data_IF_990812294906
#
_entry.id   IF_990812294906
#
_cell.length_a   1.000
_cell.length_b   1.000
_cell.length_c   1.000
_cell.angle_alpha   90.00
_cell.angle_beta   90.00
_cell.angle_gamma   90.00
#
_symmetry.space_group_name_H-M   'P 1'
#
loop_
_entity.id
_entity.type
_entity.pdbx_description
1 polymer ?
#
# COMPACT_ATOMS: atom_id res chain seq x y z
N UNK A 1 -16.52 -7.05 18.70
CA UNK A 1 -16.77 -6.54 17.04
C UNK A 1 -15.17 -6.63 16.74
N UNK A 2 -15.14 -7.18 15.58
CA UNK A 2 -13.35 -7.20 15.07
C UNK A 2 -12.70 -5.69 14.40
N UNK A 3 -11.69 -5.59 15.75
CA UNK A 3 -10.31 -4.48 15.11
C UNK A 3 -9.98 -4.44 14.29
N UNK A 4 -10.15 -3.41 13.47
CA UNK A 4 -8.53 -3.54 12.50
C UNK A 4 -7.53 -2.90 12.23
N UNK A 5 -6.73 -2.88 12.04
CA UNK A 5 -5.34 -1.90 11.84
C UNK A 5 -5.09 -1.94 10.64
N UNK A 6 -4.90 -0.87 9.28
CA UNK A 6 -4.98 -0.95 8.23
C UNK A 6 -3.29 0.15 8.31
N UNK A 7 -2.50 -0.05 7.77
CA UNK A 7 -1.26 0.21 7.69
C UNK A 7 -0.65 0.92 6.08
N UNK A 8 -0.29 1.67 5.82
CA UNK A 8 0.12 2.59 4.74
C UNK A 8 0.92 3.81 4.95
N UNK A 9 1.76 4.15 4.07
CA UNK A 9 2.92 5.06 4.03
C UNK A 9 3.11 5.64 2.85
N UNK A 10 2.27 5.36 1.41
CA UNK A 10 2.04 5.96 0.12
C UNK A 10 1.13 6.02 -0.50
N UNK A 11 0.97 7.28 -1.44
CA UNK A 11 0.32 7.73 -2.08
C UNK A 11 -0.50 6.19 -2.72
N UNK A 12 0.30 5.37 -3.70
CA UNK A 12 -0.03 4.20 -4.23
C UNK A 12 -1.27 3.73 -3.62
N UNK A 13 -0.87 3.37 -1.95
CA UNK A 13 -1.49 2.71 -0.90
C UNK A 13 -3.05 3.38 -1.04
N UNK A 14 -3.15 4.60 -0.55
CA UNK A 14 -3.66 5.39 -0.06
C UNK A 14 -4.59 5.55 -1.42
N UNK A 15 -4.51 5.43 -2.52
CA UNK A 15 -5.39 5.37 -4.06
C UNK A 15 -6.18 3.69 -4.23
N UNK A 16 -5.34 3.03 -3.73
CA UNK A 16 -6.07 1.49 -3.77
C UNK A 16 -6.63 1.21 -2.67
N UNK A 17 -6.43 1.48 -1.87
CA UNK A 17 -7.14 1.57 -0.14
C UNK A 17 -8.55 2.33 -0.37
N UNK A 18 -8.69 3.48 -0.93
CA UNK A 18 -9.52 4.61 -1.47
C UNK A 18 -10.86 4.02 -1.75
N UNK A 19 -11.35 2.63 -1.53
CA UNK A 19 -12.97 2.16 -1.81
C UNK A 19 -12.80 1.16 -0.42
N UNK A 20 -11.42 0.70 0.14
CA UNK A 20 -12.23 -0.44 1.07
C UNK A 20 -11.61 0.08 2.72
N UNK A 21 -11.02 1.46 2.70
CA UNK A 21 -11.11 2.18 3.96
C UNK A 21 -12.46 2.39 4.71
N UNK A 22 -13.16 3.30 3.99
CA UNK A 22 -14.78 3.52 4.00
C UNK A 22 -15.83 2.18 4.53
N UNK A 23 -15.56 1.25 3.50
CA UNK A 23 -16.08 -0.39 3.81
C UNK A 23 -15.62 -0.78 5.11
N UNK A 24 -14.26 -0.82 5.53
CA UNK A 24 -13.98 -1.50 7.31
C UNK A 24 -14.42 -0.58 7.72
N UNK A 25 -14.42 1.15 7.55
CA UNK A 25 -14.64 1.23 9.08
C UNK A 25 -16.60 1.39 8.58
N UNK A 26 -17.34 1.21 7.56
CA UNK A 26 -18.80 0.39 8.28
C UNK A 26 -18.98 -0.73 8.56
N UNK A 27 -18.19 -1.79 8.53
CA UNK A 27 -18.11 -3.19 9.43
C UNK A 27 -17.55 -3.66 10.62
N UNK A 28 -16.44 -2.54 10.72
CA UNK A 28 -15.79 -2.89 12.19
C UNK A 28 -15.37 -1.67 12.90
N UNK A 29 -15.08 -1.74 13.79
CA UNK A 29 -14.02 -0.65 14.40
C UNK A 29 -12.65 -0.48 13.96
N UNK A 30 -11.94 0.26 13.14
CA UNK A 30 -11.27 0.41 12.14
C UNK A 30 -10.39 1.75 12.45
N UNK A 31 -8.97 1.07 12.50
CA UNK A 31 -7.98 2.32 12.56
C UNK A 31 -6.90 2.44 11.21
N UNK A 32 -6.75 3.74 10.88
CA UNK A 32 -5.82 3.87 9.44
C UNK A 32 -4.25 4.47 10.47
N UNK A 33 -3.39 3.75 10.34
CA UNK A 33 -1.69 4.44 10.90
C UNK A 33 -1.02 5.14 9.60
N UNK A 34 -0.44 5.96 9.07
CA UNK A 34 0.23 6.47 7.88
C UNK A 34 1.99 6.26 9.06
N UNK A 35 2.36 5.37 8.01
CA UNK A 35 3.45 5.72 8.33
C UNK A 35 4.87 7.01 7.89
N UNK A 36 4.27 7.86 7.27
CA UNK A 36 5.31 8.64 7.19
C UNK A 36 6.55 8.90 6.48
N UNK A 37 6.32 7.36 5.22
CA UNK A 37 7.04 7.18 4.49
C UNK A 37 7.23 8.10 3.25
N UNK A 38 6.68 8.95 2.98
CA UNK A 38 6.05 10.02 2.09
C UNK A 38 6.71 11.34 3.20
N UNK A 39 7.59 11.51 2.26
CA UNK A 39 8.20 13.24 2.96
C UNK A 39 7.54 14.32 2.93
N UNK A 40 6.72 14.48 2.31
CA UNK A 40 5.53 15.56 1.91
C UNK A 40 4.20 15.78 2.54
N UNK A 41 4.54 16.13 3.83
CA UNK A 41 3.00 16.02 4.25
C UNK A 41 1.60 16.94 3.39
N UNK A 42 2.10 17.39 2.54
CA UNK A 42 0.52 18.07 1.83
C UNK A 42 0.69 17.28 0.85
N UNK A 43 1.39 16.88 0.23
CA UNK A 43 0.54 15.68 -0.93
C UNK A 43 -0.35 14.45 -0.04
N UNK A 44 0.58 14.30 0.74
CA UNK A 44 -0.11 13.01 1.75
C UNK A 44 -1.83 13.79 1.96
N UNK A 45 -2.03 14.77 2.70
CA UNK A 45 -3.25 15.36 3.19
C UNK A 45 -4.45 15.77 1.80
N UNK A 46 -3.31 16.07 0.50
CA UNK A 46 -4.51 16.26 -0.63
C UNK A 46 -5.26 15.44 -1.06
N UNK A 47 -4.37 13.85 -1.04
CA UNK A 47 -4.86 12.23 -1.42
C UNK A 47 -6.04 11.52 -0.43
N UNK A 48 -5.82 12.49 0.81
CA UNK A 48 -7.24 11.77 1.54
C UNK A 48 -7.95 12.82 1.51
N UNK A 49 -8.66 14.08 1.05
CA UNK A 49 -9.51 15.02 1.11
C UNK A 49 -9.91 14.95 -0.48
N UNK A 50 -9.08 14.45 -1.56
CA UNK A 50 -9.50 14.55 -2.98
C UNK A 50 -10.81 13.58 -3.19
N UNK A 51 -9.58 12.03 -1.97
CA UNK A 51 -10.47 10.75 -2.47
C UNK A 51 -11.75 10.42 -1.10
N UNK A 52 -12.20 12.06 -0.65
CA UNK A 52 -13.25 11.80 0.28
C UNK A 52 -13.00 11.01 1.44
N UNK A 53 -11.33 10.17 1.72
CA UNK A 53 -11.00 9.61 3.10
C UNK A 53 -11.16 10.19 4.41
N UNK A 54 -11.27 10.10 5.61
CA UNK A 54 -11.45 10.14 6.82
C UNK A 54 -9.55 10.71 6.85
N UNK A 55 -8.92 11.52 8.03
CA UNK A 55 -7.73 11.62 8.20
C UNK A 55 -7.67 10.54 8.94
N UNK A 56 -5.89 9.83 8.47
CA UNK A 56 -5.46 8.95 9.36
C UNK A 56 -5.83 8.96 10.92
N UNK A 57 -5.80 7.88 11.97
CA UNK A 57 -6.06 8.17 13.58
C UNK A 57 -4.56 8.31 13.74
N UNK A 58 -3.60 8.10 13.73
CA UNK A 58 -2.08 8.16 13.64
C UNK A 58 -1.30 8.88 12.40
N UNK A 59 -0.10 9.36 12.54
CA UNK A 59 0.85 9.37 11.52
C UNK A 59 2.02 9.44 12.38
N UNK A 60 3.04 8.68 11.85
CA UNK A 60 4.16 8.46 12.17
C UNK A 60 5.57 9.40 11.75
N UNK A 61 6.22 9.88 11.94
CA UNK A 61 7.44 10.81 11.96
C UNK A 61 8.49 9.90 11.23
N UNK A 62 8.73 8.98 10.41
CA UNK A 62 9.69 8.38 10.06
C UNK A 62 10.55 8.74 9.07
N UNK A 63 10.76 9.76 8.88
CA UNK A 63 11.68 10.99 7.87
C UNK A 63 13.33 10.51 8.29
N UNK A 64 13.90 10.11 7.57
CA UNK A 64 15.29 9.33 7.82
C UNK A 64 16.35 9.74 6.42
N UNK A 65 17.21 10.08 6.11
CA UNK A 65 18.38 9.69 5.62
C UNK A 65 18.79 8.65 5.15
N UNK A 66 18.31 7.70 6.30
CA UNK A 66 19.11 6.18 6.71
C UNK A 66 17.81 5.02 6.17
N UNK A 67 17.98 4.02 5.25
CA UNK A 67 17.20 3.05 5.26
C UNK A 67 16.82 2.24 6.63
N UNK A 68 18.05 2.01 7.42
CA UNK A 68 17.77 1.30 9.15
C UNK A 68 16.89 1.98 9.54
N UNK A 69 17.52 3.76 10.18
CA UNK A 69 16.91 4.59 10.93
C UNK A 69 15.13 4.36 10.26
N UNK A 70 15.08 4.56 9.33
CA UNK A 70 13.39 4.86 8.61
C UNK A 70 12.85 3.51 9.32
N UNK A 71 13.55 2.40 8.64
CA UNK A 71 12.95 1.01 9.14
C UNK A 71 12.59 1.01 10.95
N UNK A 72 13.42 1.35 11.61
CA UNK A 72 13.65 1.61 12.80
C UNK A 72 12.31 2.10 13.50
N UNK A 73 12.19 3.55 13.01
CA UNK A 73 11.15 4.71 13.18
C UNK A 73 9.64 3.53 13.05
N UNK A 74 9.44 3.34 11.79
CA UNK A 74 8.13 2.69 11.22
C UNK A 74 8.03 1.48 12.63
N UNK A 75 8.93 0.58 12.75
CA UNK A 75 8.80 -0.68 13.70
C UNK A 75 8.31 -0.23 14.98
N UNK A 76 8.91 0.71 15.28
CA UNK A 76 8.68 0.98 16.76
C UNK A 76 7.10 1.70 16.56
N UNK A 77 7.26 2.72 15.79
CA UNK A 77 6.13 3.53 15.59
C UNK A 77 4.09 2.36 15.62
N UNK A 78 4.68 1.65 15.00
CA UNK A 78 3.84 0.36 14.51
C UNK A 78 3.62 -0.41 15.67
N UNK A 79 4.32 -0.78 16.61
CA UNK A 79 4.15 -1.38 17.92
C UNK A 79 3.25 -0.34 19.02
N UNK A 80 3.98 0.68 19.11
CA UNK A 80 3.09 1.66 19.45
C UNK A 80 1.81 1.89 19.17
N UNK A 81 1.20 2.01 18.38
CA UNK A 81 0.19 1.67 17.57
C UNK A 81 -0.58 0.46 17.64
N UNK A 82 0.00 -0.17 18.09
CA UNK A 82 -0.66 -1.85 18.16
C UNK A 82 -0.97 -1.91 19.90
N UNK A 83 -0.46 -1.53 20.85
CA UNK A 83 -0.11 -1.41 21.93
C UNK A 83 -1.53 -0.77 22.35
N UNK A 84 -1.64 0.41 21.73
CA UNK A 84 -2.83 1.52 21.80
C UNK A 84 -3.87 1.52 21.32
N UNK A 85 -4.05 0.31 19.93
CA UNK A 85 -5.35 0.37 19.44
C UNK A 85 -5.70 -1.02 19.70
N UNK A 86 -4.76 -1.68 20.00
CA UNK A 86 -4.95 -3.21 20.69
C UNK A 86 -6.03 -4.04 19.62
N UNK A 87 -5.15 -3.91 18.24
CA UNK A 87 -6.22 -4.56 16.91
C UNK A 87 -6.17 -5.69 16.92
N UNK A 88 -7.16 -6.94 16.69
CA UNK A 88 -7.22 -7.82 16.10
C UNK A 88 -6.32 -9.16 14.79
N UNK A 89 -6.54 -7.70 13.72
CA UNK A 89 -6.02 -7.73 12.65
C UNK A 89 -5.42 -6.50 12.36
N UNK A 90 -4.57 -6.80 11.17
CA UNK A 90 -3.54 -5.77 10.42
C UNK A 90 -3.72 -6.04 9.06
N UNK A 91 -3.97 -4.80 8.29
CA UNK A 91 -4.14 -5.07 6.56
C UNK A 91 -3.05 -4.22 6.22
N UNK A 92 -2.10 -4.86 5.07
CA UNK A 92 -1.12 -4.10 4.84
C UNK A 92 -1.32 -4.55 3.47
N UNK A 93 -0.84 -3.47 2.28
CA UNK A 93 -0.80 -3.41 1.07
C UNK A 93 0.43 -3.48 0.46
N UNK A 94 0.67 -4.04 -0.95
CA UNK A 94 2.07 -4.16 -1.73
C UNK A 94 3.38 -4.47 -0.90
N UNK A 95 4.18 -3.92 -1.15
CA UNK A 95 6.05 -4.14 -1.14
C UNK A 95 6.94 -2.52 -0.69
N UNK A 96 6.19 -1.69 0.25
CA UNK A 96 6.62 -0.66 0.72
C UNK A 96 7.36 -0.95 2.54
N UNK A 97 7.88 -0.12 2.59
CA UNK A 97 8.51 -0.14 3.96
C UNK A 97 7.76 0.03 4.85
N UNK A 98 6.57 0.38 4.73
CA UNK A 98 5.48 0.37 5.47
C UNK A 98 4.96 -0.95 5.79
N UNK A 99 4.88 -1.84 4.78
CA UNK A 99 4.50 -3.36 4.81
C UNK A 99 5.16 -4.33 5.37
N UNK A 100 6.57 -3.79 5.42
CA UNK A 100 7.46 -4.61 6.52
C UNK A 100 7.19 -4.53 7.65
N UNK A 101 6.30 -3.45 8.45
CA UNK A 101 5.71 -3.82 9.71
C UNK A 101 4.83 -4.82 9.72
N UNK A 102 4.42 -5.67 8.96
CA UNK A 102 3.61 -6.91 9.14
C UNK A 102 4.27 -7.50 10.13
N UNK A 103 5.59 -7.70 10.01
CA UNK A 103 7.02 -8.44 10.95
C UNK A 103 6.28 -8.32 12.48
N UNK A 104 6.30 -6.72 12.93
CA UNK A 104 5.54 -6.56 14.22
C UNK A 104 4.75 -7.11 14.52
N UNK A 105 3.53 -7.04 14.09
CA UNK A 105 2.09 -7.25 14.02
C UNK A 105 2.20 -8.98 14.02
N UNK A 106 2.99 -10.12 13.40
CA UNK A 106 3.45 -11.30 13.25
C UNK A 106 3.33 -11.88 14.71
N UNK A 107 4.35 -10.96 14.90
CA UNK A 107 5.72 -11.34 16.48
C UNK A 107 5.00 -10.86 17.96
N UNK A 108 3.98 -10.20 17.25
CA UNK A 108 2.72 -9.83 18.54
C UNK A 108 0.95 -10.87 18.67
N UNK A 109 1.37 -11.87 17.62
CA UNK A 109 0.64 -12.77 17.48
C UNK A 109 -0.77 -12.04 16.66
N UNK A 110 -0.18 -11.12 15.78
CA UNK A 110 -1.62 -10.44 15.77
C UNK A 110 -1.90 -10.87 13.92
N UNK A 111 -3.03 -11.85 13.33
CA UNK A 111 -2.65 -11.83 12.09
C UNK A 111 -3.06 -10.58 11.09
N UNK A 112 -1.73 -11.01 10.48
CA UNK A 112 -1.54 -9.64 9.10
C UNK A 112 -2.19 -10.33 7.95
N UNK A 113 -3.30 -9.22 6.75
CA UNK A 113 -3.73 -9.80 5.72
C UNK A 113 -2.98 -9.17 4.69
N UNK A 114 -2.28 -9.38 4.02
CA UNK A 114 -1.42 -8.64 2.78
C UNK A 114 -2.07 -8.58 1.60
N UNK A 115 -2.40 -7.44 1.23
CA UNK A 115 -2.93 -6.96 -0.38
C UNK A 115 -1.61 -6.56 -1.25
N UNK A 116 -2.49 -7.52 -2.52
CA UNK A 116 -1.02 -7.54 -3.81
C UNK A 116 0.03 -8.30 -3.47
N UNK A 117 -0.35 -9.52 -2.68
CA UNK A 117 0.47 -10.57 -2.36
C UNK A 117 0.53 -11.12 -3.46
N UNK A 118 2.07 -11.76 -3.80
CA UNK A 118 2.63 -12.91 -4.92
C UNK A 118 3.10 -12.20 -6.02
N UNK A 119 2.98 -10.61 -5.85
CA UNK A 119 3.75 -10.41 -7.36
C UNK A 119 5.38 -10.45 -7.36
N UNK A 120 5.69 -10.39 -8.70
CA UNK A 120 6.90 -11.05 -8.90
C UNK A 120 7.90 -10.28 -10.00
N UNK A 121 8.61 -9.64 -10.03
CA UNK A 121 9.49 -9.51 -11.44
C UNK A 121 10.80 -10.38 -11.38
N UNK A 122 10.83 -10.69 -10.54
CA UNK A 122 12.08 -12.04 -10.99
C UNK A 122 13.29 -11.23 -10.72
N UNK A 123 13.26 -10.01 -10.57
CA UNK A 123 14.82 -8.85 -10.35
C UNK A 123 15.34 -8.72 -8.85
N UNK A 124 16.14 -9.56 -8.53
CA UNK A 124 16.44 -9.29 -7.31
C UNK A 124 17.16 -8.00 -6.73
N UNK A 125 17.70 -7.29 -7.78
CA UNK A 125 18.48 -6.13 -7.67
C UNK A 125 16.75 -5.12 -7.09
N UNK A 126 15.59 -5.15 -7.78
CA UNK A 126 14.50 -4.64 -7.11
C UNK A 126 14.44 -4.39 -6.01
N UNK A 127 14.61 -3.20 -4.83
CA UNK A 127 14.11 -3.44 -3.56
C UNK A 127 12.80 -3.90 -3.06
N UNK A 128 11.55 -3.89 -3.94
CA UNK A 128 10.78 -4.18 -3.45
C UNK A 128 10.25 -5.61 -4.06
N UNK A 129 11.17 -5.85 -4.62
CA UNK A 129 11.09 -7.42 -4.87
C UNK A 129 11.42 -8.67 -3.04
N UNK A 130 12.51 -8.22 -3.09
CA UNK A 130 12.82 -8.39 -1.67
C UNK A 130 11.57 -8.47 -0.21
N UNK A 131 11.02 -6.95 -0.55
CA UNK A 131 10.44 -6.66 0.34
C UNK A 131 8.79 -7.38 0.34
N UNK A 132 8.72 -7.60 -0.86
CA UNK A 132 7.23 -8.21 -1.32
C UNK A 132 7.38 -9.89 -0.99
N UNK A 133 8.30 -10.21 -1.39
CA UNK A 133 8.60 -11.90 -0.55
C UNK A 133 8.61 -11.78 0.92
N UNK A 134 9.59 -11.21 1.33
CA UNK A 134 9.41 -11.02 2.75
C UNK A 134 7.75 -10.85 3.78
N UNK A 135 7.37 -10.06 3.16
CA UNK A 135 5.68 -9.47 3.50
C UNK A 135 5.00 -11.08 3.59
N UNK A 136 4.79 -11.88 2.16
CA UNK A 136 4.18 -12.19 1.21
C UNK A 136 4.32 -13.77 3.08
N UNK A 137 5.82 -13.84 2.82
CA UNK A 137 6.30 -15.17 3.45
C UNK A 137 5.86 -15.05 4.92
N UNK A 138 5.82 -13.93 5.78
CA UNK A 138 5.35 -13.95 7.25
C UNK A 138 4.05 -13.71 7.24
N UNK A 139 3.09 -13.13 6.37
CA UNK A 139 1.92 -12.97 6.79
C UNK A 139 1.04 -14.22 6.86
N UNK A 140 -0.16 -13.96 7.88
CA UNK A 140 -0.75 -15.02 8.21
C UNK A 140 -2.00 -14.98 6.74
N UNK A 141 -2.42 -14.31 6.22
CA UNK A 141 -2.92 -14.43 4.67
C UNK A 141 -2.74 -13.70 3.74
N UNK A 142 -2.55 -14.53 2.69
CA UNK A 142 -2.12 -13.65 1.45
C UNK A 142 -3.36 -13.10 0.39
N UNK A 143 -3.47 -11.91 -0.25
CA UNK A 143 -4.63 -11.67 -1.28
C UNK A 143 -4.39 -11.07 -2.47
N UNK A 144 -3.62 -12.13 -3.43
CA UNK A 144 -3.22 -11.73 -4.71
C UNK A 144 -4.42 -11.39 -5.24
N UNK A 145 -4.09 -10.42 -6.37
CA UNK A 145 -4.87 -9.94 -7.48
C UNK A 145 -5.27 -10.73 -8.54
N UNK A 146 -4.44 -11.54 -8.65
CA UNK A 146 -4.67 -12.62 -9.60
C UNK A 146 -4.25 -13.88 -9.95
N UNK A 147 -4.62 -14.86 -10.15
CA UNK A 147 -3.92 -16.65 -10.59
C UNK A 147 -2.89 -16.58 -10.60
N UNK A 148 -2.22 -15.88 -11.36
CA UNK A 148 -0.67 -15.68 -11.54
C UNK A 148 0.27 -15.72 -9.85
N UNK A 149 -0.45 -14.61 -9.37
CA UNK A 149 0.02 -14.33 -8.37
C UNK A 149 -0.44 -15.29 -7.15
N UNK A 150 -1.48 -16.04 -7.15
CA UNK A 150 -1.05 -17.11 -6.28
C UNK A 150 -0.52 -17.80 -6.37
N UNK A 151 -0.01 -18.56 -8.01
CA UNK A 151 0.94 -19.58 -8.44
C UNK A 151 2.08 -19.66 -7.79
N UNK A 152 2.11 -18.20 -8.27
CA UNK A 152 4.16 -17.46 -7.19
C UNK A 152 3.76 -18.17 -5.57
N UNK A 153 2.81 -17.64 -5.11
CA UNK A 153 2.89 -17.80 -3.11
C UNK A 153 2.55 -19.37 -3.76
N UNK A 154 1.87 -19.76 -4.12
CA UNK A 154 1.80 -21.54 -4.22
C UNK A 154 3.79 -22.41 -3.97
N UNK A 155 3.82 -22.05 -5.26
CA UNK A 155 5.54 -22.37 -5.56
C UNK A 155 6.72 -21.89 -4.47
N UNK A 156 6.49 -20.60 -3.88
CA UNK A 156 7.07 -20.32 -2.89
C UNK A 156 6.62 -20.83 -1.39
N UNK A 157 5.45 -21.73 -1.58
CA UNK A 157 4.95 -22.88 -0.31
C UNK A 157 4.22 -22.29 0.78
N UNK A 158 3.34 -20.89 0.12
CA UNK A 158 2.19 -20.55 1.20
C UNK A 158 1.13 -21.60 0.94
N UNK A 159 0.64 -22.03 1.91
CA UNK A 159 -0.26 -23.06 2.30
C UNK A 159 -1.78 -22.67 1.22
N UNK A 160 -2.62 -23.21 0.46
CA UNK A 160 -3.60 -22.65 -0.09
C UNK A 160 -4.85 -22.31 0.83
N UNK A 161 -4.79 -22.54 2.04
CA UNK A 161 -5.78 -22.11 2.74
C UNK A 161 -5.84 -20.54 3.25
N UNK A 162 -4.47 -20.24 2.92
CA UNK A 162 -3.92 -18.47 3.38
C UNK A 162 -3.95 -17.46 2.16
N UNK A 163 -4.74 -18.34 1.31
CA UNK A 163 -4.48 -17.69 -0.20
C UNK A 163 -5.61 -17.14 -0.63
N UNK A 164 -6.29 -16.24 -0.22
CA UNK A 164 -7.82 -15.80 -1.68
C UNK A 164 -7.68 -14.93 -2.53
N UNK A 165 -7.65 -14.75 -3.42
CA UNK A 165 -8.05 -14.09 -4.84
C UNK A 165 -9.09 -13.04 -4.83
N UNK A 166 -8.33 -11.40 -4.57
CA UNK A 166 -9.68 -10.55 -4.46
C UNK A 166 -9.25 -9.97 -5.69
N UNK A 167 -8.86 -9.47 -6.65
CA UNK A 167 -8.70 -8.64 -8.21
C UNK A 167 -8.19 -7.46 -7.73
N UNK A 168 -7.73 -6.78 -8.09
CA UNK A 168 -7.07 -5.56 -8.13
C UNK A 168 -7.92 -4.02 -7.76
N UNK A 169 -8.31 -3.85 -6.75
CA UNK A 169 -8.95 -2.50 -6.49
C UNK A 169 -9.13 -1.08 -7.36
N UNK A 170 -8.22 -1.12 -8.09
CA UNK A 170 -7.96 0.33 -8.97
C UNK A 170 -8.90 0.41 -9.80
N UNK A 171 -9.70 -0.81 -10.44
CA UNK A 171 -10.63 -1.03 -11.24
C UNK A 171 -12.04 0.22 -10.20
N UNK A 172 -12.03 -0.59 -9.11
CA UNK A 172 -13.11 0.09 -8.63
C UNK A 172 -12.91 1.00 -7.99
N UNK A 173 -11.69 1.97 -7.45
CA UNK A 173 -11.28 3.31 -8.12
C UNK A 173 -11.94 4.06 -8.88
N UNK A 174 -11.34 3.89 -10.47
CA UNK A 174 -11.37 4.04 -11.28
C UNK A 174 -12.93 4.36 -11.64
N UNK A 175 -13.69 3.46 -11.26
CA UNK A 175 -15.49 3.53 -11.44
C UNK A 175 -15.51 4.09 -10.60
N UNK A 176 -15.55 4.38 -8.74
CA UNK A 176 -15.71 5.68 -7.97
C UNK A 176 -15.53 6.70 -8.83
N UNK A 177 -14.81 7.04 -9.23
CA UNK A 177 -14.34 9.01 -9.43
C UNK A 177 -14.30 8.85 -10.93
N UNK A 178 -15.01 8.25 -11.64
CA UNK A 178 -15.20 8.38 -13.23
C UNK A 178 -16.19 9.83 -13.44
N UNK A 179 -16.56 10.32 -12.72
CA UNK A 179 -17.38 11.49 -12.71
C UNK A 179 -16.24 12.67 -12.92
N UNK A 180 -15.71 12.74 -12.01
CA UNK A 180 -14.57 13.83 -11.29
C UNK A 180 -13.30 13.55 -12.64
N UNK A 181 -12.80 12.44 -13.44
CA UNK A 181 -12.34 11.96 -14.25
C UNK A 181 -12.42 12.66 -15.62
N UNK A 182 -14.33 12.54 -16.09
CA UNK A 182 -14.65 13.08 -17.29
C UNK A 182 -14.61 14.47 -17.02
N UNK A 183 -14.96 15.51 -16.15
CA UNK A 183 -15.01 16.68 -15.46
C UNK A 183 -14.01 17.07 -15.14
N UNK A 184 -12.41 16.78 -15.98
CA UNK A 184 -11.11 17.21 -15.60
C UNK A 184 -10.86 17.83 -16.57
N UNK A 185 -10.20 19.27 -16.31
CA UNK A 185 -10.13 20.45 -16.94
C UNK A 185 -8.30 20.20 -17.92
N UNK A 186 -7.61 19.24 -17.02
CA UNK A 186 -6.69 18.74 -17.07
C UNK A 186 -6.17 18.96 -18.32
N UNK A 187 -6.01 18.82 -19.50
CA UNK A 187 -5.93 18.19 -21.05
C UNK A 187 -6.32 19.82 -21.52
N UNK A 188 -6.99 20.83 -20.93
CA UNK A 188 -7.21 22.27 -21.52
C UNK A 188 -6.22 23.13 -21.08
N UNK A 189 -5.63 22.77 -19.52
CA UNK A 189 -4.84 23.74 -19.13
C UNK A 189 -3.30 23.20 -19.43
N UNK A 190 -2.97 22.10 -19.90
CA UNK A 190 -1.75 21.40 -20.82
C UNK A 190 -1.68 21.55 -22.27
N UNK A 191 -2.80 22.80 -23.48
CA UNK A 191 -3.05 23.01 -24.09
C UNK A 191 -3.09 21.22 -25.30
N UNK A 192 -3.56 19.86 -24.38
CA UNK A 192 -3.52 19.13 -25.18
C UNK A 192 -5.24 18.83 -25.23
N UNK A 193 -5.07 17.55 -26.84
CA UNK A 193 -6.62 17.21 -27.04
C UNK A 193 -6.27 15.68 -27.06
N UNK A 194 -7.06 15.11 -26.39
CA UNK A 194 -7.89 13.77 -26.61
C UNK A 194 -7.11 13.01 -27.59
N UNK A 195 -6.38 12.10 -27.55
CA UNK A 195 -5.97 10.90 -28.32
C UNK A 195 -4.77 11.52 -29.51
N UNK A 196 -4.13 12.72 -28.99
CA UNK A 196 -3.09 13.22 -29.54
C UNK A 196 -1.98 13.53 -28.92
N UNK A 197 -1.58 12.66 -27.77
CA UNK A 197 -0.73 12.64 -27.22
C UNK A 197 0.17 11.52 -26.81
N UNK A 198 1.09 11.50 -25.63
CA UNK A 198 1.60 10.52 -25.44
C UNK A 198 2.28 10.59 -23.48
N UNK A 199 1.67 10.30 -23.05
CA UNK A 199 2.35 9.96 -21.67
C UNK A 199 3.13 9.22 -21.45
N UNK A 200 3.83 9.60 -21.12
CA UNK A 200 5.63 8.76 -20.69
C UNK A 200 5.50 9.07 -19.39
N UNK A 201 5.73 7.89 -17.69
CA UNK A 201 6.20 8.05 -16.77
C UNK A 201 7.64 7.14 -16.80
N UNK A 202 8.61 8.09 -15.98
CA UNK A 202 9.76 7.02 -15.57
C UNK A 202 10.40 7.71 -14.65
N UNK A 203 10.48 7.10 -13.49
CA UNK A 203 10.38 6.99 -12.06
C UNK A 203 11.41 6.25 -11.00
N UNK A 204 12.30 5.38 -11.81
CA UNK A 204 12.89 4.70 -11.19
C UNK A 204 14.30 5.18 -11.12
N UNK A 205 15.28 4.73 -10.07
CA UNK A 205 16.50 5.61 -10.05
C UNK A 205 17.54 4.88 -11.33
N UNK A 206 17.33 3.37 -11.47
CA UNK A 206 17.89 3.01 -13.20
C UNK A 206 17.71 3.53 -13.96
N UNK A 207 16.18 3.95 -14.59
CA UNK A 207 15.95 4.75 -15.97
C UNK A 207 16.28 5.84 -15.71
N UNK A 208 16.55 7.14 -14.80
CA UNK A 208 16.38 8.28 -14.78
C UNK A 208 17.85 8.89 -14.19
N UNK A 209 18.70 8.12 -13.34
CA UNK A 209 19.75 8.67 -12.53
C UNK A 209 21.51 8.60 -13.50
N UNK A 210 20.92 7.81 -14.79
CA UNK A 210 22.14 6.80 -15.83
C UNK A 210 21.72 7.72 -17.19
N UNK A 211 22.70 8.97 -17.05
CA UNK A 211 22.56 9.53 -18.49
C UNK A 211 22.96 8.98 -20.06
N UNK A 212 23.18 7.61 -19.81
CA UNK A 212 23.44 6.91 -20.83
C UNK A 212 22.06 5.68 -21.43
N UNK A 213 20.85 6.05 -20.63
CA UNK A 213 19.78 5.07 -20.71
C UNK A 213 18.53 6.07 -21.29
#
# INVERSE_FOLDING_TARGET
>A
MAKILTILGTRPEIIRLSCIIPKLDAVCEHYVLHTGQNYDPNLNEIFFQELGLRSPNKIIDSKSTSFGEQLGKIFTGVEQAINEFNPTRVLVLGDTNSGLSAFIAERLNIPVYHMEAGNRCNDLKVPEEKNRKVIDAISTYNLPYTELSRQNLLREGVPNNRIAVTGNPIKEVINKYQNKISQSLILDKLNLEPNKYIIVTAHRAENVDDDQR
#
